data_IF_587158985373
#
_entry.id   IF_587158985373
#
_cell.length_a   1.000
_cell.length_b   1.000
_cell.length_c   1.000
_cell.angle_alpha   90.00
_cell.angle_beta   90.00
_cell.angle_gamma   90.00
#
_symmetry.space_group_name_H-M   'P 1'
#
loop_
_entity.id
_entity.type
_entity.pdbx_description
1 polymer ?
#
# COMPACT_ATOMS: atom_id res chain seq x y z
N UNK A 1 0.10 4.98 22.18
CA UNK A 1 0.35 4.74 20.76
C UNK A 1 0.21 5.79 20.19
N UNK A 2 1.23 6.42 19.93
CA UNK A 2 1.48 7.06 18.33
C UNK A 2 0.80 6.23 17.35
N UNK A 3 -0.26 6.33 16.48
CA UNK A 3 -0.70 5.02 16.06
C UNK A 3 0.30 4.53 15.21
N UNK A 4 0.33 3.19 15.08
CA UNK A 4 0.74 2.04 14.11
C UNK A 4 0.80 3.10 12.64
N UNK A 5 -0.31 3.57 12.24
CA UNK A 5 -0.77 4.22 11.08
C UNK A 5 0.43 5.20 10.50
N UNK A 6 0.57 6.14 12.09
CA UNK A 6 1.31 7.66 11.66
C UNK A 6 2.89 7.06 11.71
N UNK A 7 3.66 5.53 12.43
CA UNK A 7 4.68 5.58 12.18
C UNK A 7 5.13 4.67 10.53
N UNK A 8 3.95 4.04 10.28
CA UNK A 8 4.23 3.14 8.86
C UNK A 8 4.49 4.00 7.43
N UNK A 9 3.73 5.50 7.94
CA UNK A 9 3.56 6.65 7.21
C UNK A 9 4.58 7.82 7.52
N UNK A 10 5.41 7.61 8.22
CA UNK A 10 6.84 8.09 8.81
C UNK A 10 7.93 7.15 7.81
N UNK A 11 8.01 5.96 8.05
CA UNK A 11 8.87 5.23 7.02
C UNK A 11 8.63 5.48 5.59
N UNK A 12 7.19 5.18 4.86
CA UNK A 12 6.76 5.65 3.54
C UNK A 12 7.63 6.74 2.95
N UNK A 13 7.44 8.06 4.12
CA UNK A 13 7.79 9.36 3.44
C UNK A 13 9.11 9.31 3.54
N UNK A 14 10.37 8.68 4.37
CA UNK A 14 11.45 8.66 4.49
C UNK A 14 12.05 7.96 3.38
N UNK A 15 11.17 7.43 2.32
CA UNK A 15 11.89 6.82 1.32
C UNK A 15 12.28 7.85 0.32
N UNK A 16 13.30 7.48 -0.86
CA UNK A 16 13.63 8.28 -2.12
C UNK A 16 12.36 8.55 -2.50
N UNK A 17 12.38 9.78 -3.25
CA UNK A 17 11.35 11.14 -3.86
C UNK A 17 10.79 9.62 -5.16
N UNK A 18 11.26 9.09 -5.82
CA UNK A 18 10.88 7.80 -6.75
C UNK A 18 9.87 6.99 -5.92
N UNK A 19 10.73 5.64 -5.10
CA UNK A 19 10.28 4.86 -4.67
C UNK A 19 8.82 5.17 -3.75
N UNK A 20 9.02 6.48 -3.07
CA UNK A 20 7.96 7.01 -1.97
C UNK A 20 6.43 7.05 -3.10
N UNK A 21 6.70 7.66 -4.22
CA UNK A 21 6.09 8.21 -4.99
C UNK A 21 5.51 7.33 -5.59
N UNK A 22 6.38 5.72 -6.50
CA UNK A 22 5.47 4.52 -6.59
C UNK A 22 4.40 4.08 -5.45
N UNK A 23 5.12 3.64 -4.33
CA UNK A 23 4.29 3.23 -3.23
C UNK A 23 3.29 3.90 -3.00
N UNK A 24 3.02 5.42 -2.76
CA UNK A 24 1.59 5.84 -2.29
C UNK A 24 0.81 5.85 -3.84
N UNK A 25 1.86 5.98 -4.92
CA UNK A 25 0.23 5.58 -6.20
C UNK A 25 -0.37 4.09 -5.77
N UNK A 26 0.60 3.06 -5.98
CA UNK A 26 0.11 1.86 -5.81
C UNK A 26 -1.36 1.34 -4.41
N UNK A 27 -0.92 2.17 -3.52
CA UNK A 27 -1.67 2.06 -2.13
C UNK A 27 -2.77 2.83 -2.43
N UNK A 28 -2.87 3.92 -2.78
CA UNK A 28 -3.93 4.92 -3.47
C UNK A 28 -4.85 3.97 -4.41
N UNK A 29 -4.35 3.52 -5.13
CA UNK A 29 -4.41 2.67 -6.96
C UNK A 29 -5.65 1.50 -5.79
N UNK A 30 -4.86 1.05 -4.54
CA UNK A 30 -5.75 0.02 -4.55
C UNK A 30 -7.04 0.19 -3.27
N UNK A 31 -7.00 1.51 -2.51
CA UNK A 31 -7.75 1.86 -1.83
C UNK A 31 -9.17 2.38 -2.74
N UNK A 32 -8.78 3.25 -3.70
CA UNK A 32 -9.53 3.65 -4.79
C UNK A 32 -10.23 2.87 -5.67
N UNK A 33 -10.12 1.61 -6.17
CA UNK A 33 -10.51 0.38 -6.47
C UNK A 33 -11.34 0.10 -5.68
N UNK A 34 -11.28 -0.62 -4.10
CA UNK A 34 -12.38 -0.54 -3.48
C UNK A 34 -13.62 0.54 -3.11
N UNK A 35 -13.17 1.76 -2.89
CA UNK A 35 -14.29 2.81 -2.99
C UNK A 35 -15.12 2.68 -3.91
N UNK A 36 -14.76 2.49 -5.00
CA UNK A 36 -15.50 2.76 -6.61
C UNK A 36 -15.95 1.20 -6.58
N UNK A 37 -15.64 0.35 -6.54
CA UNK A 37 -16.23 -0.63 -6.98
C UNK A 37 -16.10 -2.10 -5.73
N UNK A 38 -17.42 -1.36 -4.59
CA UNK A 38 -16.85 -2.52 -3.04
C UNK A 38 -17.64 -3.50 -3.26
N UNK A 39 -18.26 -3.87 -4.37
CA UNK A 39 -19.08 -5.49 -4.55
C UNK A 39 -18.16 -6.36 -5.59
N UNK A 40 -16.86 -5.69 -5.81
CA UNK A 40 -16.12 -6.38 -6.85
C UNK A 40 -15.05 -7.29 -6.02
N UNK A 41 -14.77 -8.27 -5.72
CA UNK A 41 -14.16 -9.27 -4.76
C UNK A 41 -12.66 -9.22 -5.12
N UNK A 42 -12.33 -8.88 -6.32
CA UNK A 42 -11.04 -8.59 -7.26
C UNK A 42 -10.23 -7.88 -6.32
N UNK A 43 -11.02 -6.35 -5.99
CA UNK A 43 -10.07 -5.73 -5.90
C UNK A 43 -9.75 -5.40 -4.45
N UNK A 44 -10.16 -6.84 -3.31
CA UNK A 44 -9.62 -6.98 -2.04
C UNK A 44 -8.80 -7.80 -1.97
N UNK A 45 -8.22 -7.92 -3.09
CA UNK A 45 -7.21 -9.28 -3.16
C UNK A 45 -6.03 -8.64 -3.65
N UNK A 46 -4.85 -9.29 -3.51
CA UNK A 46 -3.16 -8.64 -3.74
C UNK A 46 -2.45 -9.75 -4.26
N UNK A 47 -2.37 -10.02 -5.55
CA UNK A 47 -1.02 -10.74 -5.90
C UNK A 47 0.46 -9.90 -5.93
N UNK A 48 1.07 -10.74 -4.60
CA UNK A 48 2.14 -10.63 -4.49
C UNK A 48 3.29 -10.64 -6.39
N UNK A 49 3.17 -11.44 -6.94
CA UNK A 49 3.58 -11.59 -8.15
C UNK A 49 3.17 -10.51 -9.16
N UNK A 50 2.34 -9.47 -8.62
CA UNK A 50 1.98 -8.34 -9.71
C UNK A 50 3.22 -7.56 -10.00
N UNK A 51 3.69 -7.13 -11.06
CA UNK A 51 5.03 -6.14 -11.29
C UNK A 51 4.89 -4.65 -9.98
N UNK A 52 3.86 -4.18 -10.44
CA UNK A 52 3.01 -2.65 -9.28
C UNK A 52 3.25 -3.24 -7.96
N UNK A 53 3.04 -4.26 -7.60
CA UNK A 53 3.38 -4.92 -6.01
C UNK A 53 4.91 -5.66 -5.72
N UNK A 54 5.76 -5.97 -6.56
CA UNK A 54 6.72 -6.67 -6.56
C UNK A 54 7.93 -5.83 -6.43
N UNK A 55 7.44 -4.30 -7.95
CA UNK A 55 8.52 -3.70 -7.68
C UNK A 55 8.22 -2.47 -7.54
N UNK A 56 7.03 -2.17 -6.88
CA UNK A 56 6.77 -0.81 -6.96
C UNK A 56 6.48 -0.26 -5.17
N UNK A 57 5.56 -1.03 -4.76
CA UNK A 57 5.25 -1.43 -3.21
C UNK A 57 6.22 -2.15 -2.21
N UNK A 58 6.67 -3.43 -2.21
CA UNK A 58 7.05 -4.17 -1.43
C UNK A 58 8.55 -3.18 -0.97
N UNK A 59 9.38 -2.55 -2.50
CA UNK A 59 10.43 -2.22 -2.11
C UNK A 59 10.53 -1.37 -0.86
N UNK A 60 9.30 -0.48 -0.33
CA UNK A 60 9.26 1.02 -0.13
C UNK A 60 9.32 0.44 1.64
N UNK A 61 9.72 1.34 2.28
CA UNK A 61 9.94 1.25 3.78
C UNK A 61 8.67 1.35 4.44
N UNK A 62 7.88 0.36 5.27
CA UNK A 62 6.19 0.88 5.78
C UNK A 62 5.37 0.84 4.72
N UNK A 63 5.54 0.40 3.44
CA UNK A 63 4.40 -0.19 2.77
C UNK A 63 3.54 -1.22 2.96
N UNK A 64 3.94 -2.19 3.56
CA UNK A 64 3.61 -3.44 3.53
C UNK A 64 2.71 -3.15 5.24
N UNK A 65 3.04 -2.52 6.27
CA UNK A 65 2.50 -2.17 7.11
C UNK A 65 0.97 -0.94 6.94
N UNK A 66 1.59 -0.28 6.02
CA UNK A 66 0.40 0.49 5.85
C UNK A 66 -0.81 -0.15 5.08
N UNK A 67 -0.35 -1.10 4.26
CA UNK A 67 -1.47 -2.60 4.00
C UNK A 67 -2.35 -3.00 4.94
N UNK A 68 -1.67 -3.59 5.78
CA UNK A 68 -2.09 -3.98 7.41
C UNK A 68 -3.18 -3.12 7.62
N UNK A 69 -2.78 -2.19 7.82
CA UNK A 69 -3.26 -0.76 8.54
C UNK A 69 -4.71 -0.26 7.65
N UNK A 70 -4.56 -0.42 6.86
CA UNK A 70 -6.15 -0.61 5.31
C UNK A 70 -6.35 -1.75 5.44
N UNK A 71 -6.28 -3.01 6.48
CA UNK A 71 -6.97 -3.97 6.69
C UNK A 71 -6.90 -5.18 5.17
N UNK A 72 -5.73 -4.90 4.96
CA UNK A 72 -5.19 -6.34 4.20
C UNK A 72 -4.55 -7.31 4.99
N UNK A 73 -4.91 -8.60 4.50
CA UNK A 73 -3.99 -9.80 5.43
C UNK A 73 -3.01 -10.47 4.51
N UNK A 74 -2.26 -11.51 5.38
CA UNK A 74 -2.05 -11.94 4.42
C UNK A 74 -1.99 -13.42 4.28
#
# INVERSE_FOLDING_TARGET
>A
MESSLKHCLKLLNDNDGATRKNAIRVLWELCENIIKHPQEPKYRRIRVANPAIAEKLLPASGAVECLFEIGFQE
#
